data_IF_029228061157
#
_entry.id   IF_029228061157
#
_cell.length_a   1.000
_cell.length_b   1.000
_cell.length_c   1.000
_cell.angle_alpha   90.00
_cell.angle_beta   90.00
_cell.angle_gamma   90.00
#
_symmetry.space_group_name_H-M   'P 1'
#
loop_
_entity.id
_entity.type
_entity.pdbx_description
1 polymer ?
#
# COMPACT_ATOMS: atom_id res chain seq x y z
N UNK A 1 -17.16 -7.69 -5.64
CA UNK A 1 -15.71 -6.68 -5.63
C UNK A 1 -14.62 -7.56 -4.82
N UNK A 2 -14.78 -7.88 -3.78
CA UNK A 2 -13.21 -8.61 -3.57
C UNK A 2 -12.86 -10.05 -4.00
N UNK A 3 -13.86 -11.07 -5.22
CA UNK A 3 -12.88 -11.96 -6.03
C UNK A 3 -12.11 -11.24 -6.93
N UNK A 4 -12.68 -10.12 -7.71
CA UNK A 4 -11.67 -8.87 -8.38
C UNK A 4 -10.02 -8.62 -8.10
N UNK A 5 -10.20 -8.69 -6.61
CA UNK A 5 -9.07 -7.62 -5.76
C UNK A 5 -7.68 -8.81 -5.46
N UNK A 6 -8.60 -9.99 -5.00
CA UNK A 6 -7.49 -11.32 -5.23
C UNK A 6 -6.57 -11.07 -6.09
N UNK A 7 -6.65 -10.58 -7.18
CA UNK A 7 -5.99 -11.43 -8.45
C UNK A 7 -6.55 -12.51 -9.05
N UNK A 8 -7.20 -12.32 -10.22
CA UNK A 8 -7.47 -13.65 -11.16
C UNK A 8 -6.09 -13.95 -11.56
N UNK A 9 -5.53 -15.09 -11.59
CA UNK A 9 -3.98 -15.53 -12.06
C UNK A 9 -4.73 -15.41 -13.78
N UNK A 10 -5.48 -14.33 -14.47
CA UNK A 10 -6.02 -14.60 -16.08
C UNK A 10 -4.52 -13.87 -16.44
N UNK A 11 -3.90 -14.85 -16.98
CA UNK A 11 -2.68 -14.52 -18.47
C UNK A 11 -1.45 -13.95 -18.31
N UNK A 12 -0.80 -13.74 -16.62
CA UNK A 12 0.20 -13.43 -16.78
C UNK A 12 1.32 -14.50 -16.54
N UNK A 13 2.11 -14.55 -17.70
CA UNK A 13 3.60 -15.48 -17.51
C UNK A 13 4.17 -14.86 -16.99
N UNK A 14 5.03 -14.67 -15.78
CA UNK A 14 6.13 -14.71 -14.63
C UNK A 14 7.69 -14.11 -15.55
N UNK A 15 7.20 -14.63 -16.98
CA UNK A 15 8.89 -15.30 -17.67
C UNK A 15 8.76 -13.89 -18.70
N UNK A 16 7.32 -14.00 -19.56
CA UNK A 16 7.06 -12.40 -20.21
C UNK A 16 6.92 -11.20 -19.89
N UNK A 17 8.23 -10.28 -19.69
CA UNK A 17 7.73 -9.07 -18.81
C UNK A 17 6.24 -8.43 -19.98
N UNK A 18 6.16 -8.79 -20.82
CA UNK A 18 5.29 -8.15 -21.62
C UNK A 18 3.84 -8.13 -20.75
N UNK A 19 3.84 -9.60 -20.46
CA UNK A 19 2.83 -9.83 -19.85
C UNK A 19 2.10 -9.19 -17.99
N UNK A 20 3.52 -8.76 -17.45
CA UNK A 20 3.52 -8.72 -16.23
C UNK A 20 3.11 -6.88 -15.92
N UNK A 21 2.02 -6.38 -14.89
CA UNK A 21 1.54 -5.56 -14.14
C UNK A 21 2.25 -4.99 -13.16
N UNK A 22 2.28 -3.70 -12.71
CA UNK A 22 3.24 -3.32 -11.51
C UNK A 22 2.41 -1.73 -11.67
N UNK A 23 2.30 -1.60 -10.78
CA UNK A 23 2.25 -0.18 -10.18
C UNK A 23 3.43 0.53 -9.94
N UNK A 24 4.26 1.65 -10.25
CA UNK A 24 5.03 1.92 -10.07
C UNK A 24 5.12 2.83 -9.09
N UNK A 25 6.38 3.05 -8.40
CA UNK A 25 6.14 3.89 -7.15
C UNK A 25 7.59 4.64 -6.78
N UNK A 26 7.85 5.84 -6.38
CA UNK A 26 8.70 6.38 -6.43
C UNK A 26 9.18 7.35 -5.18
N UNK A 27 10.05 6.56 -4.06
CA UNK A 27 10.07 7.11 -2.93
C UNK A 27 11.29 8.47 -3.20
N UNK A 28 11.21 9.85 -2.70
CA UNK A 28 12.57 10.94 -2.75
C UNK A 28 13.03 10.60 -1.33
N UNK A 29 14.26 10.16 -2.01
CA UNK A 29 15.19 9.86 -0.79
C UNK A 29 16.70 10.47 -0.27
N UNK A 30 16.63 11.96 -0.57
CA UNK A 30 18.10 12.75 -0.10
C UNK A 30 18.87 12.54 0.41
N UNK A 31 19.77 13.09 0.17
CA UNK A 31 21.47 12.60 0.86
C UNK A 31 21.63 13.47 2.48
N UNK A 32 20.58 14.34 2.21
CA UNK A 32 20.68 15.22 3.35
C UNK A 32 19.39 15.36 3.90
N UNK A 33 19.59 15.69 5.01
CA UNK A 33 17.52 15.72 5.82
C UNK A 33 16.70 14.55 5.32
N UNK A 34 17.33 13.27 5.15
CA UNK A 34 16.69 11.65 5.07
C UNK A 34 15.46 11.85 5.69
N UNK A 35 14.11 11.79 5.41
CA UNK A 35 12.76 11.40 5.96
C UNK A 35 12.98 10.37 6.72
N UNK A 36 12.21 10.56 8.10
CA UNK A 36 11.49 9.62 9.24
C UNK A 36 10.79 8.37 7.91
N UNK A 37 10.98 7.25 8.51
CA UNK A 37 10.65 5.97 7.61
C UNK A 37 9.37 6.09 7.68
N UNK A 38 8.89 6.20 8.69
CA UNK A 38 7.36 5.79 8.70
C UNK A 38 6.54 7.30 7.87
N UNK A 39 6.88 7.93 7.88
CA UNK A 39 6.12 9.29 7.19
C UNK A 39 6.55 8.90 5.74
N UNK A 40 8.12 8.77 5.16
CA UNK A 40 8.08 8.29 3.77
C UNK A 40 7.04 6.59 3.45
N UNK A 41 6.67 6.26 3.98
CA UNK A 41 5.66 4.74 4.13
C UNK A 41 4.28 5.37 4.42
N UNK A 42 3.92 6.49 5.19
CA UNK A 42 2.34 6.93 4.82
C UNK A 42 2.81 7.43 3.29
N UNK A 43 3.54 8.51 2.95
CA UNK A 43 3.29 9.09 1.71
C UNK A 43 3.21 8.14 0.72
N UNK A 44 3.54 6.57 0.18
CA UNK A 44 4.00 5.91 -0.47
C UNK A 44 2.66 5.47 -0.31
N UNK A 45 1.99 4.99 0.91
CA UNK A 45 0.56 4.72 1.13
C UNK A 45 -0.67 5.11 0.56
N UNK A 46 -0.67 6.22 1.18
CA UNK A 46 -1.13 7.90 0.58
C UNK A 46 -1.72 7.93 -0.91
N UNK A 47 0.00 7.45 -1.48
CA UNK A 47 -0.02 8.20 -2.83
C UNK A 47 -0.90 6.98 -4.18
N UNK A 48 -0.27 5.69 -2.83
CA UNK A 48 -1.38 4.38 -3.84
C UNK A 48 -2.40 4.39 -4.28
N UNK A 49 -3.12 4.49 -2.56
CA UNK A 49 -4.56 4.51 -2.12
C UNK A 49 -5.55 5.66 -2.96
N UNK A 50 -4.91 7.03 -3.34
CA UNK A 50 -5.34 8.00 -4.33
C UNK A 50 -5.50 7.62 -6.00
N UNK A 51 -4.05 7.39 -6.20
CA UNK A 51 -4.03 6.60 -7.37
C UNK A 51 -5.27 5.63 -7.48
N UNK A 52 -5.60 4.56 -6.42
CA UNK A 52 -7.02 3.33 -6.53
C UNK A 52 -8.13 4.29 -6.43
N UNK A 53 -8.15 5.81 -5.71
CA UNK A 53 -9.73 6.04 -5.41
C UNK A 53 -9.66 7.26 -6.42
N UNK A 54 -9.18 7.32 -7.60
CA UNK A 54 -9.23 8.73 -8.42
C UNK A 54 -10.13 8.59 -8.96
N UNK A 55 -11.22 9.85 -9.04
CA UNK A 55 -12.52 9.42 -9.77
C UNK A 55 -12.74 9.46 -11.24
N UNK A 56 -11.45 9.31 -11.99
CA UNK A 56 -11.51 9.12 -13.01
C UNK A 56 -11.39 7.02 -13.20
N UNK A 57 -11.13 7.04 -12.25
CA UNK A 57 -10.98 5.34 -12.04
C UNK A 57 -12.98 4.92 -12.25
N UNK A 58 -13.52 5.51 -11.98
CA UNK A 58 -14.72 5.58 -11.91
C UNK A 58 -15.57 5.66 -13.84
N UNK A 59 -14.50 6.28 -14.58
CA UNK A 59 -14.84 6.86 -15.88
C UNK A 59 -14.20 5.87 -17.05
N UNK A 60 -15.74 4.68 -17.26
CA UNK A 60 -15.17 3.59 -18.03
C UNK A 60 -14.11 3.73 -19.04
N UNK A 61 -13.99 4.92 -19.98
CA UNK A 61 -13.25 4.96 -21.10
C UNK A 61 -11.82 5.79 -20.84
N UNK A 62 -11.59 6.44 -19.05
CA UNK A 62 -10.65 6.99 -19.03
C UNK A 62 -9.54 5.73 -19.15
N UNK A 63 -7.94 6.31 -19.60
CA UNK A 63 -6.91 5.44 -18.71
C UNK A 63 -6.66 5.09 -18.21
N UNK A 64 -6.96 5.72 -16.91
CA UNK A 64 -7.00 5.53 -15.59
C UNK A 64 -7.82 4.23 -15.10
N UNK A 65 -9.26 4.45 -15.82
CA UNK A 65 -10.11 3.16 -15.37
C UNK A 65 -9.66 2.04 -15.92
N UNK A 66 -9.28 1.91 -17.10
CA UNK A 66 -8.14 1.14 -18.28
C UNK A 66 -6.97 0.21 -17.39
N UNK A 67 -6.04 1.51 -17.08
CA UNK A 67 -4.85 0.98 -16.51
C UNK A 67 -5.21 -0.06 -14.96
N UNK A 68 -5.99 0.53 -14.15
CA UNK A 68 -6.26 -0.08 -12.94
C UNK A 68 -7.01 -1.45 -13.48
N UNK A 69 -8.11 -1.41 -14.13
CA UNK A 69 -8.36 -3.03 -14.66
C UNK A 69 -7.44 -4.37 -15.12
N UNK A 70 -6.89 -3.57 -15.90
CA UNK A 70 -5.75 -5.18 -16.75
C UNK A 70 -4.69 -4.80 -15.11
N UNK A 71 -4.41 -4.06 -14.16
CA UNK A 71 -3.81 -4.44 -13.19
C UNK A 71 -5.06 -4.93 -12.15
N UNK A 72 -5.89 -4.64 -11.29
CA UNK A 72 -6.03 -6.01 -10.70
C UNK A 72 -6.76 -7.04 -11.03
N UNK A 73 -7.17 -7.40 -13.10
CA UNK A 73 -7.44 -8.47 -13.10
C UNK A 73 -5.54 -9.62 -13.24
N UNK A 74 -4.84 -9.27 -13.09
CA UNK A 74 -3.43 -9.58 -12.73
C UNK A 74 -2.77 -9.79 -11.34
N UNK A 75 -1.38 -10.45 -10.89
CA UNK A 75 -0.91 -10.24 -9.75
C UNK A 75 -0.57 -8.62 -9.40
N UNK A 76 -1.25 -8.98 -8.42
CA UNK A 76 -1.36 -7.25 -8.13
C UNK A 76 0.39 -6.88 -7.46
N UNK A 77 1.25 -5.95 -8.06
CA UNK A 77 2.32 -5.50 -7.38
C UNK A 77 2.76 -4.82 -7.87
N UNK A 78 3.02 -4.03 -6.59
CA UNK A 78 3.63 -2.34 -6.44
C UNK A 78 5.22 -2.23 -6.59
N UNK A 79 5.91 -1.50 -7.26
CA UNK A 79 7.49 -1.42 -7.43
C UNK A 79 7.99 0.38 -6.88
N UNK A 80 8.48 -0.53 -5.88
CA UNK A 80 9.15 1.10 -5.50
C UNK A 80 10.68 1.46 -5.95
N UNK A 81 10.56 2.34 -6.14
CA UNK A 81 11.98 2.56 -6.75
C UNK A 81 12.53 4.09 -5.72
N UNK A 82 13.54 4.47 -5.89
CA UNK A 82 14.45 6.04 -5.00
C UNK A 82 14.96 6.73 -5.88
N UNK A 83 14.38 8.55 -5.92
CA UNK A 83 15.02 9.66 -6.66
C UNK A 83 15.57 10.10 -5.67
N UNK A 84 16.36 11.35 -6.37
CA UNK A 84 16.52 12.03 -5.79
C UNK A 84 16.61 13.24 -6.82
N UNK A 85 16.84 14.78 -6.32
CA UNK A 85 16.76 15.77 -7.04
C UNK A 85 16.69 15.62 -8.52
N UNK A 86 17.06 15.98 -9.36
CA UNK A 86 16.59 15.85 -10.80
C UNK A 86 16.12 14.75 -11.33
N UNK A 87 16.81 14.03 -10.75
CA UNK A 87 15.47 12.28 -11.16
C UNK A 87 14.31 12.23 -10.42
N UNK A 88 14.08 12.53 -9.39
CA UNK A 88 12.78 12.85 -8.88
C UNK A 88 11.84 14.55 -9.33
N UNK A 89 12.27 15.05 -9.66
CA UNK A 89 12.03 16.20 -10.74
C UNK A 89 11.34 15.83 -11.79
N UNK A 90 12.18 14.72 -12.66
CA UNK A 90 11.72 14.38 -13.71
C UNK A 90 11.02 13.46 -13.92
N UNK A 91 10.41 13.08 -12.87
CA UNK A 91 8.99 12.06 -12.93
C UNK A 91 8.18 12.43 -12.05
N UNK A 92 7.79 13.91 -12.22
CA UNK A 92 6.66 14.66 -11.26
C UNK A 92 5.73 14.94 -11.97
N UNK A 93 5.72 15.32 -13.16
CA UNK A 93 4.72 15.85 -14.55
C UNK A 93 4.30 14.03 -15.21
N UNK A 94 4.37 13.10 -14.74
CA UNK A 94 4.30 11.77 -14.84
C UNK A 94 2.76 11.26 -14.58
N UNK A 95 1.87 10.90 -15.13
CA UNK A 95 0.68 10.62 -14.48
C UNK A 95 0.38 9.60 -13.00
N UNK A 96 -0.11 10.23 -12.06
CA UNK A 96 0.01 9.31 -10.96
C UNK A 96 -0.02 10.24 -9.28
N UNK A 97 -0.38 10.53 -8.44
CA UNK A 97 -0.60 10.80 -7.05
C UNK A 97 1.54 11.09 -6.58
N UNK A 98 1.37 12.50 -6.14
CA UNK A 98 2.58 13.03 -5.28
C UNK A 98 1.71 13.23 -4.20
N UNK A 99 2.46 12.42 -3.06
CA UNK A 99 1.94 13.19 -1.67
C UNK A 99 3.39 13.86 -1.00
N UNK A 100 3.12 14.38 0.06
CA UNK A 100 4.07 14.89 1.13
C UNK A 100 3.27 14.58 2.20
N UNK A 101 4.15 13.91 3.51
CA UNK A 101 3.61 13.52 4.39
C UNK A 101 4.99 14.40 5.48
N UNK A 102 4.68 15.34 6.57
CA UNK A 102 5.68 16.21 6.74
C UNK A 102 7.27 16.14 6.27
N UNK A 103 7.17 16.33 4.81
CA UNK A 103 8.48 16.49 4.28
C UNK A 103 8.62 14.96 3.52
N UNK A 104 8.47 13.68 3.73
CA UNK A 104 8.52 13.20 3.37
C UNK A 104 7.38 12.31 2.04
N UNK A 105 8.38 12.47 0.74
CA UNK A 105 7.35 12.47 -0.92
C UNK A 105 7.45 11.31 -0.83
N UNK A 106 6.37 10.57 -1.60
CA UNK A 106 6.11 9.92 -2.79
C UNK A 106 5.21 9.91 -3.42
N UNK A 107 5.56 9.16 -4.64
CA UNK A 107 4.68 9.32 -5.95
C UNK A 107 4.85 8.09 -6.40
N UNK A 108 3.00 7.52 -6.61
CA UNK A 108 2.79 6.43 -7.34
C UNK A 108 1.98 6.95 -8.41
N UNK A 109 2.87 5.99 -9.33
CA UNK A 109 1.76 6.38 -11.14
C UNK A 109 0.88 5.15 -11.07
N UNK A 110 0.17 5.03 -12.62
CA UNK A 110 -0.93 4.39 -13.13
C UNK A 110 0.19 3.16 -13.24
N UNK A 111 -0.61 2.29 -13.23
CA UNK A 111 0.28 0.71 -13.46
C UNK A 111 0.00 0.48 -14.74
N UNK A 112 0.81 -0.43 -15.38
CA UNK A 112 0.69 -0.73 -16.61
C UNK A 112 1.83 -2.15 -16.24
N UNK A 113 2.30 -2.50 -17.96
CA UNK A 113 3.21 -3.56 -17.91
C UNK A 113 4.35 -3.09 -17.56
N UNK A 114 5.01 -4.29 -17.35
CA UNK A 114 6.79 -3.57 -16.83
C UNK A 114 7.72 -3.57 -17.87
N UNK A 115 7.31 -4.06 -18.89
CA UNK A 115 8.24 -3.38 -20.34
C UNK A 115 7.95 -2.02 -20.83
N UNK A 116 6.80 -1.87 -20.03
CA UNK A 116 6.02 -0.19 -20.99
C UNK A 116 6.26 1.22 -20.33
N UNK A 117 7.18 0.97 -18.95
CA UNK A 117 7.06 1.64 -17.75
C UNK A 117 8.12 2.96 -18.62
N UNK A 118 7.69 3.83 -17.93
CA UNK A 118 8.23 5.35 -18.63
C UNK A 118 10.13 5.34 -18.25
N UNK A 119 10.80 5.77 -18.77
CA UNK A 119 12.29 5.62 -19.00
C UNK A 119 12.60 6.23 -18.10
N UNK A 120 12.00 7.64 -17.12
CA UNK A 120 12.44 8.45 -16.62
C UNK A 120 12.05 7.30 -15.14
N UNK A 121 11.40 6.61 -15.20
CA UNK A 121 11.27 5.79 -13.60
C UNK A 121 11.92 4.59 -13.71
N UNK A 122 12.05 3.84 -15.02
CA UNK A 122 12.70 2.68 -15.10
C UNK A 122 14.42 2.31 -14.87
N UNK A 123 14.71 3.98 -15.36
CA UNK A 123 16.52 4.02 -14.52
C UNK A 123 16.60 4.32 -13.51
N UNK A 124 15.41 4.55 -12.50
CA UNK A 124 15.31 4.46 -10.84
C UNK A 124 15.98 3.36 -10.34
N UNK A 125 16.85 3.74 -9.09
CA UNK A 125 17.10 2.30 -8.29
C UNK A 125 15.63 1.59 -7.41
N UNK A 126 16.11 0.02 -7.82
CA UNK A 126 14.89 -0.45 -6.92
C UNK A 126 16.18 -1.07 -5.71
N UNK A 127 17.23 -1.48 -5.59
CA UNK A 127 17.87 -2.05 -4.49
C UNK A 127 19.14 -0.63 -3.96
N UNK A 128 19.55 -0.60 -3.01
CA UNK A 128 20.30 0.57 -2.38
C UNK A 128 20.41 0.98 -0.98
N UNK A 129 21.04 1.93 -0.93
CA UNK A 129 20.38 2.73 0.66
C UNK A 129 18.95 2.76 1.06
N UNK A 130 19.14 2.30 2.46
CA UNK A 130 17.72 2.32 2.94
C UNK A 130 17.78 3.33 3.89
N UNK A 131 16.36 3.33 4.27
CA UNK A 131 16.06 4.70 5.18
C UNK A 131 16.19 3.76 6.83
N UNK A 132 17.16 4.17 7.51
CA UNK A 132 16.84 3.40 8.67
C UNK A 132 15.53 3.40 9.77
N UNK A 133 15.25 1.83 10.76
CA UNK A 133 14.02 2.56 11.30
C UNK A 133 13.82 3.73 12.48
N UNK A 134 12.87 3.68 12.84
CA UNK A 134 12.94 4.63 14.20
C UNK A 134 13.54 4.69 15.40
N UNK A 135 13.77 5.76 16.12
CA UNK A 135 15.32 5.70 16.67
C UNK A 135 14.59 4.97 17.99
N UNK A 136 13.36 5.10 18.27
CA UNK A 136 12.04 4.13 19.19
C UNK A 136 11.26 3.74 19.13
N UNK A 137 10.20 3.15 20.00
CA UNK A 137 8.57 2.91 19.39
C UNK A 137 7.91 4.06 20.09
N UNK A 138 7.11 3.95 18.55
CA UNK A 138 6.45 5.27 18.14
C UNK A 138 4.91 4.65 19.09
N UNK A 139 4.00 5.14 19.80
CA UNK A 139 2.77 5.66 20.34
C UNK A 139 2.40 5.17 19.12
N UNK A 140 1.02 4.12 19.27
CA UNK A 140 -0.31 3.65 18.57
C UNK A 140 -1.14 4.84 17.94
N UNK A 141 -1.53 5.34 17.40
CA UNK A 141 -2.91 7.03 17.26
C UNK A 141 -3.77 5.94 18.04
N UNK A 142 -4.71 7.15 18.11
CA UNK A 142 -6.15 6.88 18.67
C UNK A 142 -6.53 6.64 17.51
N UNK A 143 -7.80 5.75 17.86
CA UNK A 143 -8.95 5.39 16.29
C UNK A 143 -9.71 6.36 15.75
N UNK A 144 -9.47 6.92 14.60
CA UNK A 144 -9.75 7.90 13.70
C UNK A 144 -10.22 7.22 12.06
N UNK A 145 -11.53 6.93 11.92
CA UNK A 145 -12.14 6.41 10.73
C UNK A 145 -11.74 7.20 9.70
N UNK A 146 -11.16 8.24 9.51
CA UNK A 146 -10.39 9.18 8.58
C UNK A 146 -8.86 8.70 8.50
N UNK A 147 -8.27 8.11 9.91
CA UNK A 147 -6.76 8.48 9.33
C UNK A 147 -6.19 7.06 9.84
N UNK A 148 -6.75 6.09 9.12
CA UNK A 148 -6.32 4.69 9.53
C UNK A 148 -4.73 4.30 9.81
N UNK A 149 -4.55 3.44 10.29
CA UNK A 149 -2.78 2.62 10.75
C UNK A 149 -2.78 1.91 9.67
N UNK A 150 -1.77 1.86 9.62
CA UNK A 150 -0.82 0.04 8.51
C UNK A 150 -0.01 0.04 9.59
N UNK A 151 -0.27 -0.73 10.48
CA UNK A 151 0.70 -1.87 11.24
C UNK A 151 1.69 -2.59 10.28
N UNK A 152 3.10 -2.36 10.19
CA UNK A 152 4.19 -3.22 9.66
C UNK A 152 4.76 -4.42 10.43
N UNK A 153 5.28 -5.53 10.25
CA UNK A 153 5.66 -6.24 10.86
C UNK A 153 7.59 -5.99 10.76
N UNK A 154 7.89 -5.62 11.81
CA UNK A 154 9.48 -5.25 11.89
C UNK A 154 10.42 -6.46 12.11
N UNK A 155 9.35 -7.32 12.10
CA UNK A 155 10.57 -8.88 12.28
C UNK A 155 11.30 -9.56 11.08
N UNK A 156 10.18 -9.03 10.39
CA UNK A 156 10.76 -9.24 8.46
C UNK A 156 11.75 -8.69 8.41
N UNK A 157 12.59 -7.43 8.82
CA UNK A 157 13.50 -6.86 8.38
C UNK A 157 13.40 -5.95 6.92
N UNK A 158 12.61 -5.79 6.44
CA UNK A 158 12.08 -5.23 5.02
C UNK A 158 12.77 -3.92 5.05
N UNK A 159 13.30 -4.05 3.57
CA UNK A 159 13.65 -2.39 3.06
C UNK A 159 12.74 -1.75 2.89
N UNK A 160 13.27 -0.40 2.96
CA UNK A 160 12.06 0.81 2.97
C UNK A 160 11.36 0.33 1.52
N UNK A 161 11.77 0.47 0.35
CA UNK A 161 11.63 -0.21 -1.18
C UNK A 161 10.01 -0.95 -0.98
N UNK A 162 10.44 -2.46 0.36
CA UNK A 162 9.12 -3.67 0.40
C UNK A 162 8.34 -3.16 1.28
N UNK A 163 8.97 -2.50 2.33
CA UNK A 163 7.87 -2.13 3.01
C UNK A 163 6.71 -1.31 2.51
N UNK A 164 7.00 0.09 1.84
CA UNK A 164 6.97 0.78 0.91
C UNK A 164 5.50 0.31 -0.22
N UNK A 165 6.07 -1.06 -0.77
CA UNK A 165 4.75 -1.82 -1.91
C UNK A 165 4.15 -2.77 -1.31
N UNK A 166 4.71 -3.07 0.26
CA UNK A 166 2.88 -3.87 1.13
C UNK A 166 2.20 -2.78 1.67
N UNK A 167 2.92 -1.82 2.28
CA UNK A 167 2.27 -0.76 2.98
C UNK A 167 0.90 0.15 1.75
N UNK A 168 1.05 0.19 0.57
CA UNK A 168 0.68 0.48 -0.56
C UNK A 168 -0.24 -0.74 -1.27
N UNK A 169 0.09 -2.06 -1.01
CA UNK A 169 -0.83 -2.81 -0.97
C UNK A 169 -1.79 -2.85 0.50
N UNK A 170 -1.61 -2.91 1.55
CA UNK A 170 -2.64 -2.26 2.48
C UNK A 170 -3.66 -1.24 2.18
N UNK A 171 -3.14 0.38 1.90
CA UNK A 171 -3.64 1.04 1.85
C UNK A 171 -5.06 0.45 0.50
N UNK A 172 -4.32 0.30 -0.44
CA UNK A 172 -5.23 0.20 -1.31
C UNK A 172 -6.31 -0.95 -0.59
N UNK A 173 -5.78 -2.33 -0.37
CA UNK A 173 -7.26 -3.18 -0.32
C UNK A 173 -7.90 -2.55 1.01
N UNK A 174 -7.40 -1.88 1.97
CA UNK A 174 -8.39 -1.16 2.88
C UNK A 174 -9.08 -0.27 2.43
N UNK A 175 -9.45 0.78 1.06
CA UNK A 175 -9.71 1.63 0.48
C UNK A 175 -10.80 0.41 -0.46
N UNK A 176 -10.96 -0.62 -0.52
CA UNK A 176 -11.77 -1.77 -0.93
C UNK A 176 -12.62 -2.10 -0.05
N UNK A 177 -12.71 -2.01 1.01
CA UNK A 177 -13.66 -2.28 2.35
C UNK A 177 -14.02 -1.42 2.89
N UNK A 178 -13.75 0.32 2.60
CA UNK A 178 -14.31 1.51 3.03
C UNK A 178 -15.88 1.39 1.72
N UNK A 179 -16.77 1.80 2.85
CA UNK A 179 -18.22 2.05 1.76
C UNK A 179 -17.34 3.42 1.01
N UNK A 180 -18.76 4.07 -0.05
CA UNK A 180 -18.44 5.09 -0.81
C UNK A 180 -18.23 6.48 0.33
N UNK A 181 -18.96 6.47 1.04
CA UNK A 181 -19.22 7.78 1.71
C UNK A 181 -17.76 7.91 2.76
N UNK A 182 -17.58 7.08 3.35
CA UNK A 182 -15.56 6.74 3.90
C UNK A 182 -14.79 7.14 2.95
N UNK A 183 -15.09 6.01 1.93
CA UNK A 183 -13.41 6.07 0.32
C UNK A 183 -13.50 7.76 0.43
N UNK A 184 -14.97 8.78 -0.26
CA UNK A 184 -15.17 10.03 -1.12
C UNK A 184 -14.27 10.76 0.40
N UNK A 185 -15.04 10.75 1.18
CA UNK A 185 -14.56 11.71 3.00
C UNK A 185 -12.74 11.27 2.82
N UNK A 186 -12.15 10.03 3.05
CA UNK A 186 -10.73 10.03 2.95
C UNK A 186 -9.98 10.01 1.86
N UNK A 187 -10.72 10.07 0.51
CA UNK A 187 -10.04 10.77 -0.13
C UNK A 187 -9.69 12.65 -0.39
N UNK A 188 -10.74 13.03 0.07
CA UNK A 188 -11.13 14.27 -0.16
C UNK A 188 -9.89 15.02 0.68
N UNK A 189 -9.43 14.24 2.12
CA UNK A 189 -7.87 14.69 2.55
C UNK A 189 -6.86 13.87 2.42
N UNK A 190 -6.96 13.82 1.09
CA UNK A 190 -5.51 13.11 0.59
C UNK A 190 -5.10 11.97 0.97
N UNK A 191 -5.95 11.11 1.39
CA UNK A 191 -5.84 9.53 2.02
C UNK A 191 -5.11 9.54 3.12
N UNK A 192 -4.92 10.40 3.95
CA UNK A 192 -3.97 10.16 5.40
C UNK A 192 -3.81 9.02 6.28
N UNK A 193 -2.61 8.47 6.28
CA UNK A 193 -2.31 6.95 6.98
C UNK A 193 -1.12 7.21 7.61
N UNK A 194 -1.65 6.88 8.93
CA UNK A 194 -0.31 6.42 10.07
C UNK A 194 0.38 5.13 9.33
N UNK A 195 2.02 5.57 9.22
CA UNK A 195 2.47 3.52 9.63
C UNK A 195 3.28 3.62 10.79
N UNK A 196 3.02 2.21 10.87
CA UNK A 196 4.10 1.60 12.54
C UNK A 196 4.57 0.50 12.14
N UNK A 197 5.98 0.51 12.54
CA UNK A 197 6.42 -0.50 12.20
C UNK A 197 6.35 -0.87 13.40
N UNK A 198 6.07 -2.46 14.03
CA UNK A 198 5.75 -2.83 15.30
C UNK A 198 6.71 -4.19 15.62
N UNK A 199 7.09 -4.46 16.19
CA UNK A 199 7.72 -6.11 17.14
C UNK A 199 6.72 -6.94 16.62
N UNK A 200 6.93 -8.00 16.40
CA UNK A 200 6.69 -9.26 15.78
C UNK A 200 5.32 -9.96 16.45
N UNK A 201 5.75 -9.65 17.80
CA UNK A 201 5.04 -10.25 19.02
C UNK A 201 3.94 -9.22 19.41
N UNK A 202 3.47 -7.92 19.50
CA UNK A 202 2.89 -7.03 19.00
C UNK A 202 1.60 -6.87 17.63
N UNK A 203 2.33 -7.48 16.86
CA UNK A 203 1.97 -7.23 15.11
C UNK A 203 1.19 -9.02 15.38
N UNK A 204 1.52 -9.85 16.64
CA UNK A 204 0.60 -11.14 16.18
C UNK A 204 -0.20 -11.04 16.67
N UNK A 205 -0.68 -10.05 18.19
CA UNK A 205 -1.41 -9.91 18.71
C UNK A 205 -2.48 -9.14 18.02
N UNK A 206 -2.24 -8.23 17.13
CA UNK A 206 -3.10 -7.29 16.37
C UNK A 206 -3.99 -8.45 15.40
N UNK A 207 -2.71 -9.34 14.90
CA UNK A 207 -3.56 -10.18 13.55
C UNK A 207 -4.74 -11.43 14.33
N UNK A 208 -4.39 -11.69 15.54
CA UNK A 208 -5.16 -12.31 16.50
C UNK A 208 -6.55 -12.08 16.70
N UNK A 209 -6.59 -10.53 16.80
CA UNK A 209 -8.05 -9.75 17.48
C UNK A 209 -8.08 -9.53 16.04
N UNK A 210 -7.31 -9.38 15.00
CA UNK A 210 -8.69 -9.35 13.42
C UNK A 210 -8.91 -10.39 12.77
N UNK A 211 -8.09 -11.93 13.66
CA UNK A 211 -9.34 -12.91 13.20
C UNK A 211 -10.24 -12.94 14.29
N UNK A 212 -10.50 -12.98 15.30
CA UNK A 212 -11.37 -13.32 16.41
C UNK A 212 -12.68 -12.70 15.81
N UNK A 213 -12.28 -11.27 15.19
CA UNK A 213 -13.25 -10.12 14.29
C UNK A 213 -13.86 -11.03 13.40
N UNK A 214 -12.76 -11.17 12.22
CA UNK A 214 -13.43 -11.67 11.34
C UNK A 214 -14.05 -13.16 11.60
N UNK A 215 -13.89 -14.06 12.53
CA UNK A 215 -14.88 -15.22 13.15
C UNK A 215 -16.15 -14.47 13.48
N UNK A 216 -16.71 -13.44 13.59
CA UNK A 216 -17.58 -13.14 14.28
C UNK A 216 -18.87 -12.33 13.34
N UNK A 217 -17.66 -11.65 12.40
CA UNK A 217 -18.44 -10.75 11.41
C UNK A 217 -18.86 -11.68 9.86
N UNK A 218 -20.10 -12.27 10.16
CA UNK A 218 -21.05 -12.61 8.98
C UNK A 218 -20.84 -11.99 7.70
N UNK A 219 -20.42 -11.13 6.95
CA UNK A 219 -19.86 -10.10 6.11
C UNK A 219 -18.70 -9.74 5.93
N UNK A 220 -17.53 -10.57 7.22
CA UNK A 220 -16.25 -10.86 6.20
C UNK A 220 -15.74 -11.05 5.38
N UNK A 221 -14.59 -11.22 4.97
CA UNK A 221 -13.94 -11.89 3.50
C UNK A 221 -13.06 -11.98 3.97
N UNK A 222 -12.38 -13.43 3.39
CA UNK A 222 -11.21 -13.96 3.14
C UNK A 222 -10.62 -14.78 1.54
N UNK A 223 -9.52 -14.29 1.88
CA UNK A 223 -8.81 -15.65 0.75
C UNK A 223 -7.55 -16.21 1.21
N UNK A 224 -6.88 -16.87 0.64
CA UNK A 224 -5.38 -17.38 0.82
C UNK A 224 -4.58 -16.23 1.66
N UNK A 225 -4.83 -15.04 1.09
CA UNK A 225 -3.58 -13.54 0.76
C UNK A 225 -4.26 -12.93 1.51
N UNK A 226 -5.78 -12.70 1.96
CA UNK A 226 -6.73 -11.53 2.56
C UNK A 226 -7.12 -12.36 3.85
N UNK A 227 -7.35 -11.60 5.23
CA UNK A 227 -7.96 -11.50 5.97
C UNK A 227 -8.68 -10.49 6.11
N UNK A 228 -10.13 -9.92 6.00
CA UNK A 228 -10.73 -8.43 6.14
C UNK A 228 -11.95 -8.21 6.68
N UNK A 229 -12.20 -7.28 7.41
CA UNK A 229 -13.66 -7.26 8.43
C UNK A 229 -14.02 -5.37 7.89
N UNK A 230 -15.52 -5.71 7.43
CA UNK A 230 -15.47 -4.21 6.75
C UNK A 230 -16.61 -3.72 7.89
N UNK A 231 -17.75 -3.13 7.69
CA UNK A 231 -18.26 -2.09 8.68
C UNK A 231 -17.75 -0.75 8.94
N UNK A 232 -18.21 0.25 9.86
CA UNK A 232 -18.07 1.35 10.72
C UNK A 232 -16.37 1.49 10.80
N UNK A 233 -15.63 0.29 10.75
CA UNK A 233 -14.02 0.18 11.80
C UNK A 233 -13.06 -0.56 10.79
N UNK A 234 -13.33 -0.43 9.35
CA UNK A 234 -12.16 -1.97 8.60
C UNK A 234 -11.10 -2.18 9.36
N UNK A 235 -10.62 -3.49 8.50
CA UNK A 235 -9.56 -4.25 8.90
C UNK A 235 -9.43 -5.03 8.22
N UNK A 236 -7.89 -4.89 7.59
CA UNK A 236 -7.27 -5.84 6.10
C UNK A 236 -5.88 -6.46 6.98
N UNK A 237 -5.78 -7.43 7.24
CA UNK A 237 -4.72 -8.04 6.75
C UNK A 237 -3.87 -8.55 5.30
N UNK A 238 -2.82 -8.32 4.96
CA UNK A 238 -2.18 -8.60 3.76
C UNK A 238 -0.65 -9.51 3.85
N UNK A 239 -1.08 -10.99 3.09
CA UNK A 239 0.37 -11.67 3.04
C UNK A 239 1.12 -11.51 1.84
N UNK A 240 2.09 -11.99 1.43
CA UNK A 240 2.98 -11.91 0.74
C UNK A 240 2.65 -13.21 -0.11
N UNK A 241 2.50 -12.66 -1.68
CA UNK A 241 2.26 -14.38 -2.44
C UNK A 241 3.59 -14.93 -2.27
N UNK A 242 4.78 -14.80 -2.48
CA UNK A 242 5.63 -15.08 -2.42
C UNK A 242 6.50 -15.12 -4.04
N UNK A 243 6.28 -13.99 -4.43
CA UNK A 243 7.06 -12.52 -5.22
C UNK A 243 8.10 -11.89 -5.30
N UNK A 244 8.62 -12.28 -3.39
CA UNK A 244 10.04 -11.23 -2.63
C UNK A 244 10.41 -12.45 -2.02
N UNK A 245 11.37 -11.64 -1.33
CA UNK A 245 12.53 -12.74 -0.62
C UNK A 245 11.77 -13.13 0.59
N UNK A 246 10.73 -12.66 0.99
CA UNK A 246 9.60 -13.10 1.97
C UNK A 246 8.74 -14.11 2.05
N UNK A 247 9.00 -14.79 3.11
CA UNK A 247 8.35 -16.26 2.54
C UNK A 247 6.80 -16.33 2.01
N UNK A 248 6.70 -17.04 1.35
CA UNK A 248 4.66 -17.36 0.82
C UNK A 248 4.31 -16.98 2.12
N UNK A 249 2.91 -16.37 2.11
CA UNK A 249 2.20 -16.18 3.11
C UNK A 249 2.55 -15.60 4.26
N UNK A 250 2.95 -15.23 4.91
CA UNK A 250 3.83 -13.77 5.72
C UNK A 250 3.02 -13.18 5.83
N UNK A 251 2.15 -12.69 7.02
CA UNK A 251 1.44 -11.43 6.89
C UNK A 251 2.14 -10.32 7.14
N UNK A 252 2.29 -9.43 6.17
CA UNK A 252 3.05 -8.23 6.21
C UNK A 252 2.80 -6.81 6.62
N UNK A 253 1.12 -6.86 6.64
CA UNK A 253 0.96 -5.50 7.24
C UNK A 253 -0.49 -5.72 7.62
N UNK A 254 -1.18 -4.80 8.41
CA UNK A 254 -2.46 -4.78 9.00
C UNK A 254 -2.77 -3.25 8.54
N UNK A 255 -3.77 -2.81 8.23
CA UNK A 255 -4.66 -1.58 7.45
C UNK A 255 -5.73 -1.65 8.62
N UNK A 256 -5.89 -0.55 9.39
CA UNK A 256 -7.46 -0.24 9.87
C UNK A 256 -7.30 0.50 10.74
N UNK A 257 -8.78 1.51 10.80
CA UNK A 257 -9.13 2.66 11.50
C UNK A 257 -8.80 2.79 12.77
N UNK A 258 -8.72 2.00 13.46
CA UNK A 258 -8.65 1.84 15.36
C UNK A 258 -6.99 1.20 15.49
N UNK A 259 -6.27 2.00 16.04
CA UNK A 259 -4.94 1.51 16.75
C UNK A 259 -4.90 0.29 17.95
N UNK A 260 -5.97 0.44 18.19
CA UNK A 260 -6.20 0.08 19.66
C UNK A 260 -6.60 -1.82 19.45
N UNK A 261 -6.78 -2.71 20.46
CA UNK A 261 -7.19 -4.22 20.86
C UNK A 261 -8.78 -4.15 19.94
N UNK A 262 -9.71 -3.40 19.95
CA UNK A 262 -10.80 -3.15 19.97
C UNK A 262 -11.30 -1.94 19.52
N UNK A 263 -12.33 -2.21 18.32
CA UNK A 263 -12.93 -1.05 17.48
C UNK A 263 -13.66 -0.32 19.07
N UNK A 264 -13.89 0.94 18.87
CA UNK A 264 -14.82 1.80 19.68
C UNK A 264 -15.74 1.30 19.74
N UNK A 265 -16.77 1.01 20.73
CA UNK A 265 -18.27 0.85 21.14
C UNK A 265 -18.87 1.71 20.40
#
# INVERSE_FOLDING_TARGET
MLVHLAGHPGSEDPQDPSSVQAMPMVLKLPKVDTPLRHDLLAAAASACARVCLDPRAGEEESEWAQSLKNWYGAKIRKLARRARASKWDAVLGLPGHEVDVHGAMAKAFLPGRVDGVDPRINKLQIQGSDVPPEPGPMSTPEPDPLHPVIFVDAGLGMTVGKAAAQVGHGSMLYAAFLNPEQAIAWFELGCPVHVREIPAEEFAAKRAALAERHAADAAAASSRWITAVGGPWPAVEVRDAGHTEIAAGSATVIATSYGGQQPPR
#
